data_IF_653066091103
#
_entry.id   IF_653066091103
#
_cell.length_a   1.000
_cell.length_b   1.000
_cell.length_c   1.000
_cell.angle_alpha   90.00
_cell.angle_beta   90.00
_cell.angle_gamma   90.00
#
_symmetry.space_group_name_H-M   'P 1'
#
loop_
_entity.id
_entity.type
_entity.pdbx_description
1 polymer ?
#
# COMPACT_ATOMS: atom_id res chain seq x y z
N UNK A 1 -15.58 4.16 -21.38
CA UNK A 1 -14.39 3.80 -20.56
C UNK A 1 -13.72 3.31 -21.64
N UNK A 2 -12.81 3.55 -22.73
CA UNK A 2 -12.41 2.67 -23.85
C UNK A 2 -11.03 1.99 -23.23
N UNK A 3 -10.73 1.68 -24.38
CA UNK A 3 -9.78 0.70 -23.91
C UNK A 3 -8.26 0.92 -23.50
N UNK A 4 -7.85 2.36 -23.86
CA UNK A 4 -6.56 2.90 -23.18
C UNK A 4 -6.97 3.40 -21.91
N UNK A 5 -8.03 4.11 -21.38
CA UNK A 5 -8.42 4.42 -19.93
C UNK A 5 -8.53 3.25 -19.28
N UNK A 6 -9.10 2.00 -19.76
CA UNK A 6 -9.17 0.63 -19.08
C UNK A 6 -7.62 0.51 -18.31
N UNK A 7 -6.98 0.45 -19.82
CA UNK A 7 -5.17 -0.01 -19.69
C UNK A 7 -4.17 1.65 -18.25
N UNK A 8 -4.96 2.64 -18.20
CA UNK A 8 -4.44 3.24 -17.56
C UNK A 8 -4.72 2.73 -15.99
N UNK A 9 -6.31 2.55 -16.05
CA UNK A 9 -6.92 2.47 -14.29
C UNK A 9 -5.97 1.02 -14.07
N UNK A 10 -6.02 0.10 -15.08
CA UNK A 10 -5.18 -1.34 -14.65
C UNK A 10 -3.84 -0.97 -14.02
N UNK A 11 -3.27 -0.07 -15.13
CA UNK A 11 -2.00 -0.09 -14.69
C UNK A 11 -1.58 0.58 -13.29
N UNK A 12 -2.33 1.71 -12.72
CA UNK A 12 -2.74 2.22 -11.92
C UNK A 12 -2.87 1.43 -10.21
N UNK A 13 -3.66 0.46 -10.82
CA UNK A 13 -4.13 -0.68 -9.66
C UNK A 13 -2.94 -1.38 -9.39
N UNK A 14 -2.09 -2.17 -10.33
CA UNK A 14 -1.14 -2.58 -10.08
C UNK A 14 0.08 -2.18 -9.35
N UNK A 15 0.51 -0.87 -10.08
CA UNK A 15 1.46 0.17 -9.28
C UNK A 15 0.91 -0.01 -7.40
N UNK A 16 -0.15 0.70 -7.23
CA UNK A 16 -0.83 0.80 -6.28
C UNK A 16 -0.62 -0.80 -5.25
N UNK A 17 -0.57 -1.56 -5.84
CA UNK A 17 -1.01 -3.12 -5.74
C UNK A 17 0.78 -3.46 -4.80
N UNK A 18 1.59 -3.10 -6.00
CA UNK A 18 2.97 -3.24 -5.71
C UNK A 18 3.85 -2.55 -4.83
N UNK A 19 4.00 -1.11 -4.50
CA UNK A 19 3.53 -0.02 -3.24
C UNK A 19 2.89 -0.66 -2.16
N UNK A 20 2.14 -1.08 -2.06
CA UNK A 20 1.68 -1.65 -0.49
C UNK A 20 2.23 -2.98 -0.28
N UNK A 21 2.50 -3.55 -1.27
CA UNK A 21 3.52 -5.14 -0.64
C UNK A 21 4.65 -4.68 -0.07
N UNK A 22 5.57 -3.65 -0.72
CA UNK A 22 6.61 -3.15 0.06
C UNK A 22 6.39 -2.56 1.27
N UNK A 23 5.36 -1.94 1.22
CA UNK A 23 4.81 -1.48 2.70
C UNK A 23 4.62 -1.77 3.95
N UNK A 24 3.65 -3.65 3.70
CA UNK A 24 3.85 -4.35 4.21
C UNK A 24 5.01 -4.99 4.56
N UNK A 25 6.21 -5.24 3.73
CA UNK A 25 7.10 -5.97 3.83
C UNK A 25 8.19 -4.91 4.69
N UNK A 26 7.92 -3.69 4.64
CA UNK A 26 8.89 -2.93 5.72
C UNK A 26 8.61 -2.85 7.07
N UNK A 27 7.20 -2.65 6.75
CA UNK A 27 6.17 -2.93 8.31
C UNK A 27 6.67 -3.89 9.07
N UNK A 28 6.41 -5.04 7.86
CA UNK A 28 6.86 -6.78 9.40
C UNK A 28 8.57 -6.79 9.52
N UNK A 29 9.66 -6.21 8.43
CA UNK A 29 10.60 -6.13 9.39
C UNK A 29 11.37 -4.36 10.21
N UNK A 30 10.16 -3.71 10.59
CA UNK A 30 10.68 -2.73 11.06
C UNK A 30 10.26 -2.74 12.38
N UNK A 31 11.46 -2.70 13.33
CA UNK A 31 11.44 -2.83 15.10
C UNK A 31 11.04 -1.72 15.64
N UNK A 32 11.54 -0.51 15.23
CA UNK A 32 11.16 0.77 15.94
C UNK A 32 9.65 0.69 15.82
N UNK A 33 9.39 1.75 16.68
CA UNK A 33 7.61 2.24 16.94
C UNK A 33 7.51 2.97 15.84
N UNK A 34 8.42 4.35 15.60
CA UNK A 34 8.04 5.66 15.00
C UNK A 34 8.46 5.08 13.71
N UNK A 35 9.07 4.06 12.68
CA UNK A 35 9.14 3.55 11.03
C UNK A 35 7.62 2.74 11.18
N UNK A 36 7.24 2.22 11.94
CA UNK A 36 5.86 1.80 12.68
C UNK A 36 4.80 2.55 11.58
N UNK A 37 4.87 4.04 12.37
CA UNK A 37 3.79 4.57 12.43
C UNK A 37 3.81 5.12 11.15
N UNK A 38 5.32 5.64 11.04
CA UNK A 38 5.52 6.10 9.04
C UNK A 38 4.97 5.84 8.02
N UNK A 39 5.41 3.95 7.88
CA UNK A 39 4.30 3.66 7.67
C UNK A 39 2.92 3.24 7.18
N UNK A 40 2.12 3.39 8.72
CA UNK A 40 1.05 3.04 8.30
C UNK A 40 0.22 4.48 7.87
N UNK A 41 1.24 5.49 7.96
CA UNK A 41 0.66 6.66 7.72
C UNK A 41 0.60 6.77 5.72
N UNK A 42 2.13 6.40 5.58
CA UNK A 42 2.16 5.98 4.02
C UNK A 42 0.85 5.40 3.55
N UNK A 43 0.95 4.27 3.81
CA UNK A 43 -0.47 3.15 3.86
C UNK A 43 -1.61 3.16 3.70
N UNK A 44 -2.26 4.34 4.62
CA UNK A 44 -3.40 4.82 4.90
C UNK A 44 -3.79 6.07 3.63
N UNK A 45 -2.49 7.00 3.34
CA UNK A 45 -2.60 7.74 2.18
C UNK A 45 -2.79 7.16 0.90
N UNK A 46 -2.16 5.90 0.68
CA UNK A 46 -2.25 5.55 -0.84
C UNK A 46 -3.37 4.49 -0.67
N UNK A 47 -4.07 3.94 0.54
CA UNK A 47 -5.47 3.37 0.56
C UNK A 47 -5.83 3.32 1.88
N UNK A 48 -6.86 4.31 2.31
CA UNK A 48 -7.77 4.03 3.74
C UNK A 48 -8.54 3.13 3.86
N UNK A 49 -8.82 2.04 3.28
CA UNK A 49 -9.12 0.71 3.20
C UNK A 49 -8.13 0.09 3.52
N UNK A 50 -6.70 -0.23 3.27
CA UNK A 50 -5.55 -1.21 4.22
C UNK A 50 -5.30 -0.66 4.99
N UNK A 51 -6.10 -2.05 6.12
CA UNK A 51 -5.54 -2.21 7.27
C UNK A 51 -4.20 -2.58 7.39
N UNK A 52 -3.05 -2.47 7.91
CA UNK A 52 -1.62 -3.51 8.47
C UNK A 52 -1.78 -4.00 9.54
N UNK A 53 -2.85 -3.44 10.02
CA UNK A 53 -3.34 -4.46 11.38
C UNK A 53 -4.06 -5.71 11.32
N UNK A 54 -3.78 -6.58 10.85
CA UNK A 54 -4.61 -7.93 10.98
C UNK A 54 -3.24 -9.33 10.63
N UNK A 55 -2.47 -9.66 11.97
CA UNK A 55 -2.04 -10.83 12.04
C UNK A 55 -3.07 -11.18 13.02
N UNK A 56 -3.90 -12.14 12.90
CA UNK A 56 -4.35 -12.95 13.58
C UNK A 56 -4.16 -14.47 13.14
#
# INVERSE_FOLDING_TARGET
MGRVEKGRELAQRRIRKHKLKQLREKFAKAKDSAEKEAIKEKVRKISPFVVLEESA
#
